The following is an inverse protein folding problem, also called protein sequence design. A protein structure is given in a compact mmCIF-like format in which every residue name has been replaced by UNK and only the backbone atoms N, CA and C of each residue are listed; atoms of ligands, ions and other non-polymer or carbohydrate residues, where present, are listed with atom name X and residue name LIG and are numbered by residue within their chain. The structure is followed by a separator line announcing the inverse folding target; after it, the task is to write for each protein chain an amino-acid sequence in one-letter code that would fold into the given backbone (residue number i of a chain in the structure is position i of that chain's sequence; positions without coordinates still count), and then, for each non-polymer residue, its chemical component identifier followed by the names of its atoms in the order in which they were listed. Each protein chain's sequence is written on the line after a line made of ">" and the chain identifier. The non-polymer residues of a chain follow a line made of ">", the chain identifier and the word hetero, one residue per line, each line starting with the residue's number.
data_IF_852577441414
#
_entry.id   IF_852577441414
#
_cell.length_a   1.000
_cell.length_b   1.000
_cell.length_c   1.000
_cell.angle_alpha   90.00
_cell.angle_beta   90.00
_cell.angle_gamma   90.00
#
_symmetry.space_group_name_H-M   'P 1'
#
loop_
_entity.id
_entity.type
_entity.pdbx_description
1 polymer ?
#
# COMPACT_ATOMS: atom_id res chain seq x y z
N UNK A 1 3.04 15.20 -11.79
CA UNK A 1 2.51 13.91 -11.37
C UNK A 1 2.46 12.95 -12.95
N UNK A 2 2.97 11.31 -12.56
CA UNK A 2 3.31 10.84 -13.71
C UNK A 2 1.85 10.42 -14.23
N UNK A 3 0.45 10.49 -13.68
CA UNK A 3 -0.56 10.33 -14.92
C UNK A 3 -1.03 11.04 -15.62
N UNK A 4 -0.67 12.91 -15.20
CA UNK A 4 -0.93 13.78 -15.53
C UNK A 4 0.26 13.87 -16.81
N UNK A 5 1.35 13.50 -16.78
CA UNK A 5 2.22 13.54 -17.72
C UNK A 5 1.63 12.65 -18.81
N UNK A 6 1.42 11.60 -18.44
CA UNK A 6 1.02 10.71 -19.40
C UNK A 6 -0.24 10.88 -20.11
N UNK A 7 -1.18 11.47 -19.80
CA UNK A 7 -2.58 12.05 -20.24
C UNK A 7 -2.11 13.52 -21.58
N UNK A 8 -1.19 14.40 -21.06
CA UNK A 8 -0.37 15.24 -21.71
C UNK A 8 0.22 14.50 -23.16
N UNK A 9 0.55 13.29 -23.19
CA UNK A 9 1.51 12.40 -24.07
C UNK A 9 0.40 11.54 -24.79
N UNK A 10 -0.55 11.45 -24.78
CA UNK A 10 -1.35 10.69 -25.47
C UNK A 10 -2.66 10.75 -25.54
N UNK A 11 -3.14 12.16 -25.35
CA UNK A 11 -4.41 12.79 -24.72
C UNK A 11 -5.68 11.63 -23.76
N UNK A 12 -6.83 12.52 -23.87
CA UNK A 12 -7.79 11.74 -23.06
C UNK A 12 -8.31 10.16 -23.69
N UNK A 13 -8.51 9.89 -25.10
CA UNK A 13 -8.77 8.63 -25.48
C UNK A 13 -8.13 7.68 -25.30
N UNK A 14 -6.95 7.67 -25.96
CA UNK A 14 -5.95 6.44 -25.80
C UNK A 14 -4.94 6.75 -24.56
N UNK A 15 -5.01 7.59 -23.84
CA UNK A 15 -4.54 7.83 -22.38
C UNK A 15 -5.10 6.55 -21.31
N UNK A 16 -6.39 6.80 -21.37
CA UNK A 16 -7.78 5.47 -20.57
C UNK A 16 -6.84 4.33 -21.19
N UNK A 17 -6.38 3.70 -21.84
CA UNK A 17 -5.83 2.21 -22.40
C UNK A 17 -4.28 2.66 -21.91
N UNK A 18 -3.50 3.50 -22.48
CA UNK A 18 -2.05 3.71 -22.54
C UNK A 18 -1.26 4.04 -20.85
N UNK A 19 -2.30 4.73 -20.21
CA UNK A 19 -1.43 5.02 -18.92
C UNK A 19 -2.66 4.35 -17.89
N UNK A 20 -3.17 3.54 -17.84
CA UNK A 20 -4.00 2.60 -16.75
C UNK A 20 -3.56 2.07 -16.00
N UNK A 21 -2.03 1.73 -16.05
CA UNK A 21 -1.76 1.91 -14.34
C UNK A 21 -1.28 2.95 -13.68
N UNK A 22 -0.93 4.17 -14.38
CA UNK A 22 -0.61 5.41 -13.67
C UNK A 22 -1.87 5.55 -13.19
N UNK A 23 -3.23 5.53 -13.74
CA UNK A 23 -4.67 5.71 -13.59
C UNK A 23 -5.34 5.11 -11.98
N UNK A 24 -4.41 3.54 -11.91
CA UNK A 24 -4.56 2.66 -10.36
C UNK A 24 -3.47 3.28 -9.65
N UNK A 25 -2.53 3.40 -10.04
CA UNK A 25 -1.77 3.69 -8.57
C UNK A 25 -2.47 5.33 -8.24
N UNK A 26 -2.84 6.12 -9.03
CA UNK A 26 -3.36 7.52 -8.55
C UNK A 26 -4.76 7.32 -7.68
N UNK A 27 -5.31 6.21 -8.49
CA UNK A 27 -6.40 6.08 -7.38
C UNK A 27 -6.09 5.64 -6.15
N UNK A 28 -5.22 4.01 -6.41
CA UNK A 28 -4.94 3.49 -4.93
C UNK A 28 -3.98 4.80 -4.05
N UNK A 29 -3.71 5.70 -4.23
CA UNK A 29 -2.62 6.83 -4.14
C UNK A 29 -3.66 7.84 -3.03
N UNK A 30 -4.87 7.99 -3.75
CA UNK A 30 -5.41 8.95 -3.11
C UNK A 30 -6.22 8.11 -2.03
N UNK A 31 -6.89 6.89 -2.94
CA UNK A 31 -8.44 6.48 -2.05
C UNK A 31 -7.61 5.32 -1.21
N UNK A 32 -5.79 4.89 -0.90
CA UNK A 32 -5.41 4.14 0.25
C UNK A 32 -6.23 2.76 0.09
N UNK A 33 -6.93 2.01 -0.78
CA UNK A 33 -7.85 1.51 -0.54
C UNK A 33 -6.84 0.13 -0.23
N UNK A 34 -6.08 -0.28 -1.52
CA UNK A 34 -4.60 -1.47 -1.82
C UNK A 34 -3.70 -1.32 0.01
N UNK A 35 -3.30 -0.73 0.15
CA UNK A 35 -2.44 -0.09 1.12
C UNK A 35 -3.12 -0.06 2.63
N UNK A 36 -4.74 -0.07 3.12
CA UNK A 36 -5.30 -0.38 4.27
C UNK A 36 -5.85 -1.51 4.32
N UNK A 37 -6.02 -2.63 3.23
CA UNK A 37 -6.29 -3.95 3.09
C UNK A 37 -5.15 -4.43 3.53
N UNK A 38 -4.29 -3.93 2.73
CA UNK A 38 -2.71 -4.89 3.44
C UNK A 38 -2.56 -4.56 4.75
N UNK A 39 -2.34 -3.75 5.42
CA UNK A 39 -2.51 -3.04 6.74
C UNK A 39 -3.59 -4.37 7.43
N UNK A 40 -4.97 -4.30 7.52
CA UNK A 40 -5.42 -4.54 8.36
C UNK A 40 -5.22 -6.63 8.04
N UNK A 41 -5.17 -6.73 6.73
CA UNK A 41 -4.37 -8.52 6.57
C UNK A 41 -3.10 -8.76 7.80
N UNK A 42 -2.34 -7.86 7.41
CA UNK A 42 -1.24 -8.27 8.37
C UNK A 42 -1.52 -7.98 9.84
N UNK A 43 -2.29 -6.91 10.63
CA UNK A 43 -2.55 -6.43 11.99
C UNK A 43 -3.80 -7.78 12.42
N UNK A 44 -4.42 -8.99 11.70
CA UNK A 44 -5.38 -9.41 12.05
C UNK A 44 -4.18 -10.88 11.78
N UNK A 45 -3.53 -11.08 11.22
CA UNK A 45 -2.93 -12.15 10.90
C UNK A 45 -2.07 -12.36 12.24
N UNK A 46 -1.40 -11.04 12.37
CA UNK A 46 -0.63 -10.74 14.16
C UNK A 46 -1.47 -11.28 15.30
N UNK A 47 -2.76 -10.78 15.74
CA UNK A 47 -3.82 -10.75 16.26
C UNK A 47 -3.86 -12.60 16.22
N UNK A 48 -4.39 -13.20 15.04
CA UNK A 48 -4.17 -14.66 15.58
C UNK A 48 -3.75 -15.30 16.03
N UNK A 49 -2.12 -15.17 15.85
CA UNK A 49 -0.77 -15.78 15.83
C UNK A 49 -0.31 -15.44 17.45
N UNK A 50 -0.97 -13.80 18.06
CA UNK A 50 -0.60 -14.05 19.77
C UNK A 50 -1.84 -14.92 20.24
N UNK A 51 -3.00 -14.68 19.79
CA UNK A 51 -3.82 -15.99 20.19
C UNK A 51 -3.78 -16.69 20.51
N UNK A 52 -3.22 -17.56 19.42
CA UNK A 52 -2.60 -18.90 19.68
C UNK A 52 -1.70 -19.51 20.16
N UNK A 53 -1.02 -18.33 21.09
CA UNK A 53 0.56 -18.34 21.36
C UNK A 53 1.61 -18.36 20.41
N UNK A 54 1.51 -18.24 19.24
CA UNK A 54 2.73 -18.80 18.32
C UNK A 54 3.61 -17.07 18.97
N UNK A 55 3.15 -16.16 18.99
CA UNK A 55 3.62 -14.93 19.49
C UNK A 55 3.97 -14.80 20.99
N UNK A 56 5.16 -14.35 21.66
CA UNK A 56 4.99 -13.42 23.02
C UNK A 56 5.01 -12.02 22.97
N UNK A 57 4.26 -11.70 24.44
CA UNK A 57 3.96 -10.48 24.26
C UNK A 57 5.11 -9.30 24.06
N UNK A 58 6.48 -9.45 23.83
CA UNK A 58 7.43 -8.71 23.77
C UNK A 58 7.20 -8.68 22.13
N UNK A 59 7.13 -9.71 21.42
CA UNK A 59 7.43 -9.62 20.25
C UNK A 59 5.90 -9.45 18.89
N UNK A 60 5.08 -8.89 19.72
CA UNK A 60 3.52 -8.58 19.54
C UNK A 60 4.25 -7.29 18.37
N UNK A 61 4.84 -6.41 18.65
CA UNK A 61 5.23 -5.58 17.49
C UNK A 61 6.46 -5.60 16.81
N UNK A 62 6.65 -5.49 15.54
CA UNK A 62 7.92 -5.65 15.24
C UNK A 62 8.76 -4.21 16.05
N UNK A 63 10.40 -4.80 16.14
CA UNK A 63 11.20 -3.52 16.93
C UNK A 63 11.32 -2.45 16.19
N UNK A 64 11.15 -1.41 16.67
CA UNK A 64 11.18 0.39 16.06
C UNK A 64 12.30 0.13 14.91
N UNK A 65 12.67 0.45 13.94
CA UNK A 65 13.30 1.23 12.98
C UNK A 65 14.71 1.61 13.53
N UNK A 66 15.63 1.87 13.27
CA UNK A 66 16.77 2.46 14.08
C UNK A 66 16.41 4.02 13.81
N UNK A 67 16.87 4.58 14.80
CA UNK A 67 16.75 6.25 14.79
C UNK A 67 17.47 7.14 13.24
N UNK A 68 18.62 6.50 12.59
CA UNK A 68 19.39 6.61 11.58
C UNK A 68 18.93 5.81 10.19
N UNK A 69 18.10 5.22 10.49
CA UNK A 69 17.28 4.68 9.34
C UNK A 69 16.65 5.74 8.47
N UNK A 70 17.21 6.24 7.51
CA UNK A 70 16.47 7.20 6.71
C UNK A 70 17.56 6.95 5.38
#
# INVERSE_FOLDING_TARGET
>A
MKMMECFEAYGLERGKRECADLISDFQECVGMQKQLMRFHAMRNERYKQWLKGERKGQEFFADPPRVDAY
#
